data_IF_646070837436
#
_entry.id   IF_646070837436
#
_cell.length_a   1.000
_cell.length_b   1.000
_cell.length_c   1.000
_cell.angle_alpha   90.00
_cell.angle_beta   90.00
_cell.angle_gamma   90.00
#
_symmetry.space_group_name_H-M   'P 1'
#
loop_
_entity.id
_entity.type
_entity.pdbx_description
1 polymer ?
#
# COMPACT_ATOMS: atom_id res chain seq x y z
N UNK A 1 2.95 30.11 -50.45
CA UNK A 1 2.15 29.47 -49.76
C UNK A 1 2.89 28.45 -49.93
N UNK A 2 3.48 27.63 -49.18
CA UNK A 2 3.98 25.78 -48.79
C UNK A 2 3.34 25.48 -47.62
N UNK A 3 2.16 24.83 -47.43
CA UNK A 3 1.84 24.42 -46.21
C UNK A 3 2.68 23.58 -45.51
N UNK A 4 2.11 23.91 -43.48
CA UNK A 4 2.67 23.71 -42.74
C UNK A 4 2.55 21.96 -42.60
N UNK A 5 3.36 21.05 -42.20
CA UNK A 5 3.09 19.87 -42.21
C UNK A 5 3.86 19.33 -40.85
N UNK A 6 3.53 20.07 -39.48
CA UNK A 6 3.32 19.47 -38.64
C UNK A 6 2.89 17.88 -37.87
N UNK A 7 3.89 16.98 -38.69
CA UNK A 7 3.06 15.93 -38.52
C UNK A 7 2.80 15.24 -36.85
N UNK A 8 1.86 14.64 -36.24
CA UNK A 8 1.60 14.59 -34.80
C UNK A 8 2.81 13.28 -34.18
N UNK A 9 3.38 13.56 -33.16
CA UNK A 9 3.81 12.86 -31.99
C UNK A 9 3.94 13.10 -30.90
N UNK A 10 3.51 12.17 -30.04
CA UNK A 10 3.20 12.86 -28.68
C UNK A 10 2.47 12.76 -28.09
N UNK A 11 1.60 11.77 -27.35
CA UNK A 11 0.68 11.30 -26.72
C UNK A 11 0.83 10.05 -26.29
N UNK A 12 1.48 9.14 -26.40
CA UNK A 12 1.58 7.85 -25.74
C UNK A 12 2.40 8.04 -24.08
N UNK A 13 3.91 9.05 -24.25
CA UNK A 13 4.67 8.78 -23.28
C UNK A 13 3.96 9.34 -22.22
N UNK A 14 2.95 10.24 -22.04
CA UNK A 14 2.41 10.41 -20.71
C UNK A 14 1.70 9.99 -20.02
N UNK A 15 0.93 8.38 -20.34
CA UNK A 15 0.27 7.74 -19.89
C UNK A 15 1.01 7.03 -18.79
N UNK A 16 2.00 6.14 -19.40
CA UNK A 16 3.18 5.49 -18.58
C UNK A 16 3.42 5.86 -17.30
N UNK A 17 3.74 7.43 -16.99
CA UNK A 17 4.16 8.28 -16.12
C UNK A 17 3.05 8.34 -14.92
N UNK A 18 1.91 7.69 -15.20
CA UNK A 18 0.44 7.76 -14.36
C UNK A 18 0.76 6.53 -13.59
N UNK A 19 0.42 5.51 -14.57
CA UNK A 19 1.01 4.66 -13.94
C UNK A 19 1.95 4.27 -12.85
N UNK A 20 3.36 4.75 -13.14
CA UNK A 20 4.48 4.69 -12.30
C UNK A 20 3.92 5.33 -10.91
N UNK A 21 3.68 6.37 -11.38
CA UNK A 21 3.55 7.21 -10.18
C UNK A 21 2.39 6.49 -9.19
N UNK A 22 1.27 6.39 -9.84
CA UNK A 22 0.31 5.48 -8.80
C UNK A 22 0.98 3.66 -7.98
N UNK A 23 1.88 3.10 -8.95
CA UNK A 23 2.36 2.15 -8.01
C UNK A 23 3.28 2.23 -7.20
N UNK A 24 4.04 3.80 -7.60
CA UNK A 24 4.72 4.18 -6.45
C UNK A 24 4.04 4.63 -4.84
N UNK A 25 3.07 5.18 -5.28
CA UNK A 25 1.98 5.39 -4.35
C UNK A 25 1.17 4.83 -3.27
N UNK A 26 1.14 3.27 -3.94
CA UNK A 26 0.92 2.03 -3.83
C UNK A 26 2.39 1.66 -2.39
N UNK A 27 3.31 1.65 -2.49
CA UNK A 27 4.44 1.19 -2.41
C UNK A 27 4.91 1.70 -0.96
N UNK A 28 4.45 3.43 -1.38
CA UNK A 28 4.89 4.13 -0.14
C UNK A 28 3.62 4.06 1.03
N UNK A 29 2.47 4.25 0.64
CA UNK A 29 1.34 4.11 1.54
C UNK A 29 1.39 2.40 2.42
N UNK A 30 1.78 1.75 1.79
CA UNK A 30 1.91 -0.02 1.81
C UNK A 30 3.10 0.22 3.53
N UNK A 31 4.32 0.96 2.84
CA UNK A 31 5.29 0.79 4.12
C UNK A 31 4.81 1.68 5.23
N UNK A 32 4.42 2.70 4.88
CA UNK A 32 3.80 3.96 6.04
C UNK A 32 3.33 3.14 7.12
N UNK A 33 1.89 2.06 6.16
CA UNK A 33 0.98 2.01 7.34
C UNK A 33 1.60 0.79 8.05
N UNK A 34 2.95 -0.01 7.43
CA UNK A 34 3.53 -1.05 8.05
C UNK A 34 4.40 -0.86 9.15
N UNK A 35 5.22 0.40 8.87
CA UNK A 35 6.02 1.51 9.82
C UNK A 35 5.21 1.43 10.68
N UNK A 36 4.33 2.35 11.12
CA UNK A 36 3.22 2.96 11.55
C UNK A 36 2.97 1.86 12.38
N UNK A 37 2.41 0.85 12.06
CA UNK A 37 1.76 -0.42 12.88
C UNK A 37 2.62 -1.08 13.71
N UNK A 38 4.33 -1.11 13.41
CA UNK A 38 5.14 -1.80 14.51
C UNK A 38 5.52 -1.42 15.35
N UNK A 39 5.98 0.45 14.75
CA UNK A 39 6.13 1.55 15.74
C UNK A 39 4.65 1.62 17.13
N UNK A 40 3.75 0.96 16.57
CA UNK A 40 2.39 1.36 17.40
C UNK A 40 2.43 -0.09 18.35
N UNK A 41 3.01 -0.94 18.12
CA UNK A 41 2.88 -2.04 18.61
C UNK A 41 4.71 -2.23 19.46
N UNK A 42 5.56 -1.60 19.70
CA UNK A 42 6.60 -1.21 20.55
C UNK A 42 6.51 -0.36 21.32
N UNK A 43 5.63 0.81 21.15
CA UNK A 43 5.44 1.67 22.28
C UNK A 43 4.51 1.45 23.02
N UNK A 44 4.25 1.75 24.65
CA UNK A 44 3.85 1.52 25.38
C UNK A 44 2.62 2.78 26.22
N UNK A 45 3.15 3.61 25.54
CA UNK A 45 2.38 5.04 25.45
C UNK A 45 0.95 5.04 24.73
N UNK A 46 0.25 5.56 25.73
CA UNK A 46 -1.36 5.05 25.06
C UNK A 46 -1.51 6.42 23.54
N UNK A 47 -0.86 7.37 24.36
CA UNK A 47 -1.44 8.94 23.47
C UNK A 47 -0.62 8.53 22.22
N UNK A 48 0.89 7.80 22.27
CA UNK A 48 1.48 7.21 20.67
C UNK A 48 1.11 6.69 20.39
N UNK A 49 0.41 5.56 20.87
CA UNK A 49 -0.48 4.76 20.12
C UNK A 49 -1.81 5.13 19.78
N UNK A 50 -2.58 5.94 20.37
CA UNK A 50 -3.64 6.40 19.60
C UNK A 50 -2.90 7.19 18.18
N UNK A 51 -2.29 8.43 18.64
CA UNK A 51 -1.60 8.98 17.33
C UNK A 51 -1.44 8.01 16.11
N UNK A 52 0.01 6.86 16.36
CA UNK A 52 0.01 5.77 15.52
C UNK A 52 -0.79 5.04 14.93
N UNK A 53 -1.70 4.58 15.36
CA UNK A 53 -3.22 4.50 14.46
C UNK A 53 -3.74 5.19 13.91
N UNK A 54 -4.14 6.83 13.84
CA UNK A 54 -4.42 7.84 13.03
C UNK A 54 -3.69 7.58 11.75
N UNK A 55 -2.28 7.33 11.68
CA UNK A 55 -0.66 7.30 11.14
C UNK A 55 -1.33 6.12 9.91
N UNK A 56 -1.52 5.03 10.72
CA UNK A 56 -2.15 3.76 9.97
C UNK A 56 -2.87 3.50 9.03
N UNK A 57 -4.27 4.39 9.59
CA UNK A 57 -5.83 4.76 9.36
C UNK A 57 -5.65 6.00 8.08
N UNK A 58 -4.37 6.51 8.08
CA UNK A 58 -4.51 7.86 6.89
C UNK A 58 -3.47 6.92 5.36
N UNK A 59 -2.44 6.10 5.72
CA UNK A 59 -1.74 5.27 4.72
C UNK A 59 -2.61 4.36 4.23
N UNK A 60 -3.87 3.76 5.17
CA UNK A 60 -4.25 2.50 4.65
C UNK A 60 -5.32 3.42 3.52
N UNK A 61 -5.82 4.49 3.84
CA UNK A 61 -6.69 5.17 3.46
C UNK A 61 -6.22 5.43 1.92
N UNK A 62 -4.66 5.68 1.95
CA UNK A 62 -4.17 6.11 1.01
C UNK A 62 -4.16 4.73 0.04
N UNK A 63 -3.66 3.86 0.17
CA UNK A 63 -3.42 2.56 -0.29
C UNK A 63 -4.46 2.35 -0.69
N UNK A 64 -5.93 1.76 -0.40
CA UNK A 64 -7.06 1.60 -0.56
C UNK A 64 -7.57 2.53 -1.85
N UNK A 65 -7.40 3.53 -1.69
CA UNK A 65 -7.51 5.00 -2.88
C UNK A 65 -6.67 4.46 -4.20
N UNK A 66 -5.31 4.14 -4.00
CA UNK A 66 -4.69 3.90 -5.19
C UNK A 66 -4.44 2.71 -6.09
N UNK A 67 -5.04 1.36 -5.27
CA UNK A 67 -5.46 0.40 -5.56
C UNK A 67 -6.74 -0.03 -6.19
N UNK A 68 -7.51 0.71 -5.76
CA UNK A 68 -8.60 1.36 -6.12
C UNK A 68 -8.79 2.45 -7.72
N UNK A 69 -7.96 2.97 -7.94
CA UNK A 69 -7.43 3.91 -9.23
C UNK A 69 -6.52 2.66 -10.04
N UNK A 70 -5.59 2.02 -9.70
CA UNK A 70 -5.33 0.98 -10.52
C UNK A 70 -6.31 0.10 -11.16
N UNK A 71 -6.65 -0.60 -10.39
CA UNK A 71 -8.14 -1.57 -10.71
C UNK A 71 -9.18 -0.56 -11.99
N UNK A 72 -9.15 -0.07 -11.78
CA UNK A 72 -10.40 0.90 -12.51
C UNK A 72 -9.43 1.48 -13.76
N UNK A 73 -7.85 1.67 -14.08
CA UNK A 73 -7.34 2.01 -14.79
C UNK A 73 -7.80 0.86 -16.15
N UNK A 74 -8.04 1.65 -17.32
CA UNK A 74 -8.58 0.36 -18.76
C UNK A 74 -7.07 0.11 -19.22
N UNK A 75 -5.91 0.64 -19.01
CA UNK A 75 -4.35 0.58 -19.47
C UNK A 75 -3.76 0.15 -18.40
N UNK A 76 -4.25 -0.90 -17.39
CA UNK A 76 -3.67 -1.78 -16.36
C UNK A 76 -2.96 -2.71 -16.81
N UNK A 77 -1.70 -3.01 -16.03
CA UNK A 77 -1.02 -4.04 -16.71
C UNK A 77 -1.07 -5.67 -15.98
N UNK A 78 -1.71 -5.45 -14.94
CA UNK A 78 -2.06 -6.97 -14.43
C UNK A 78 -3.86 -6.56 -13.36
N UNK A 79 -4.49 -6.82 -13.72
CA UNK A 79 -5.99 -7.08 -13.20
C UNK A 79 -5.57 -8.00 -11.90
N UNK A 80 -5.59 -9.35 -12.44
CA UNK A 80 -5.23 -10.44 -11.75
C UNK A 80 -3.78 -10.42 -10.24
N UNK A 81 -2.59 -9.47 -10.69
CA UNK A 81 -2.17 -9.42 -9.43
C UNK A 81 -2.96 -7.91 -8.55
N UNK A 82 -3.48 -7.21 -9.10
CA UNK A 82 -4.50 -5.79 -8.29
C UNK A 82 -5.71 -6.50 -7.55
N UNK A 83 -5.69 -8.06 -8.11
CA UNK A 83 -6.82 -8.46 -7.63
C UNK A 83 -6.03 -9.14 -6.61
N UNK A 84 -5.29 -9.88 -6.06
CA UNK A 84 -4.92 -10.78 -5.04
C UNK A 84 -3.95 -9.61 -4.43
N UNK A 85 -3.69 -8.51 -4.87
CA UNK A 85 -2.93 -7.04 -3.74
C UNK A 85 -4.03 -6.72 -2.89
N UNK A 86 -5.44 -6.66 -3.20
CA UNK A 86 -6.92 -6.12 -2.56
C UNK A 86 -6.98 -6.97 -1.62
N UNK A 87 -7.08 -8.03 -2.26
CA UNK A 87 -7.37 -9.46 -1.00
C UNK A 87 -6.22 -9.35 0.14
N UNK A 88 -5.48 -9.79 -0.24
CA UNK A 88 -4.31 -9.61 0.40
C UNK A 88 -4.39 -8.69 1.49
N UNK A 89 -4.54 -7.58 1.21
CA UNK A 89 -4.26 -5.69 1.85
C UNK A 89 -6.02 -6.33 3.37
N UNK A 90 -6.52 -6.76 2.48
CA UNK A 90 -7.81 -6.90 2.85
C UNK A 90 -7.59 -7.77 4.17
N UNK A 91 -7.21 -8.90 4.10
CA UNK A 91 -6.76 -9.57 5.02
C UNK A 91 -6.00 -9.46 6.05
N UNK A 92 -4.55 -8.31 5.98
CA UNK A 92 -3.83 -8.26 6.36
C UNK A 92 -4.83 -7.27 7.38
N UNK A 93 -5.22 -5.83 6.85
CA UNK A 93 -6.06 -4.88 7.47
C UNK A 93 -6.81 -5.49 8.48
N UNK A 94 -7.84 -6.71 8.11
CA UNK A 94 -8.75 -7.38 9.14
C UNK A 94 -7.76 -8.24 10.35
N UNK A 95 -6.59 -8.55 9.80
CA UNK A 95 -5.75 -9.00 11.47
C UNK A 95 -5.55 -8.07 12.15
N UNK A 96 -5.04 -6.55 11.68
CA UNK A 96 -4.70 -5.75 12.31
C UNK A 96 -5.25 -5.23 13.36
N UNK A 97 -6.71 -4.86 12.62
CA UNK A 97 -8.15 -4.39 13.42
C UNK A 97 -8.65 -5.57 14.17
N UNK A 98 -8.99 -6.95 14.27
CA UNK A 98 -9.30 -8.24 15.15
C UNK A 98 -8.71 -8.38 16.07
N UNK A 99 -7.30 -8.45 16.03
CA UNK A 99 -6.12 -9.25 16.65
C UNK A 99 -5.48 -8.45 17.17
N UNK A 100 -4.40 -7.34 16.16
CA UNK A 100 -3.46 -6.94 17.16
C UNK A 100 -3.62 -5.52 17.57
N UNK A 101 -4.06 -4.59 16.94
CA UNK A 101 -5.29 -3.46 17.83
C UNK A 101 -5.48 -3.79 19.03
N UNK A 102 -6.27 -4.86 19.20
CA UNK A 102 -7.10 -5.34 20.44
C UNK A 102 -6.04 -5.68 21.50
N UNK A 103 -4.78 -6.50 21.22
CA UNK A 103 -4.12 -7.08 22.24
C UNK A 103 -2.68 -5.45 22.28
N UNK A 104 -2.38 -4.45 21.29
CA UNK A 104 -2.13 -2.97 21.90
C UNK A 104 -2.54 -2.58 23.06
N UNK A 105 -4.06 -2.25 23.01
CA UNK A 105 -4.73 -2.11 23.78
C UNK A 105 -5.09 -2.28 24.90
N UNK A 106 -4.57 -3.83 25.27
CA UNK A 106 -4.96 -4.30 26.20
C UNK A 106 -3.89 -4.37 27.16
N UNK A 107 -2.64 -3.80 26.36
CA UNK A 107 -1.43 -3.60 26.95
C UNK A 107 -0.36 -5.35 26.51
N UNK A 108 -1.09 -6.42 26.00
CA UNK A 108 -0.35 -7.59 25.60
C UNK A 108 0.78 -7.97 24.24
N UNK A 109 1.42 -6.36 24.42
CA UNK A 109 2.66 -6.42 23.26
C UNK A 109 3.52 -7.43 22.62
N UNK A 110 3.37 -8.64 23.39
CA UNK A 110 4.04 -9.46 23.13
C UNK A 110 3.39 -10.94 22.31
N UNK A 111 1.82 -10.47 22.49
CA UNK A 111 0.77 -11.50 21.46
C UNK A 111 0.85 -10.42 20.45
N UNK A 112 0.49 -8.81 20.57
CA UNK A 112 0.89 -7.97 19.37
C UNK A 112 1.65 -8.54 18.25
N UNK A 113 3.30 -8.57 19.37
CA UNK A 113 4.40 -8.48 18.09
C UNK A 113 4.42 -9.67 17.45
N UNK A 114 4.32 -10.76 18.28
CA UNK A 114 4.13 -12.50 17.71
C UNK A 114 2.97 -12.39 16.14
N UNK A 115 1.88 -11.82 16.32
CA UNK A 115 1.12 -11.94 15.13
C UNK A 115 1.35 -10.90 14.18
N UNK A 116 2.43 -9.72 14.61
CA UNK A 116 2.46 -8.77 13.58
C UNK A 116 4.04 -8.75 12.43
N UNK A 117 4.50 -10.12 13.37
CA UNK A 117 5.94 -10.66 12.66
C UNK A 117 5.67 -12.14 12.33
N UNK A 118 4.36 -12.86 12.47
CA UNK A 118 3.92 -13.94 11.85
C UNK A 118 3.04 -13.69 10.49
N UNK A 119 1.85 -14.19 10.57
CA UNK A 119 1.25 -14.04 9.66
C UNK A 119 0.93 -12.70 8.77
N UNK A 120 1.34 -11.45 9.40
CA UNK A 120 1.12 -10.52 8.93
C UNK A 120 1.95 -10.14 8.37
N UNK A 121 3.41 -10.63 8.30
CA UNK A 121 5.13 -10.48 7.73
C UNK A 121 4.50 -11.22 6.30
N UNK A 122 3.97 -12.40 6.58
CA UNK A 122 3.71 -13.31 5.36
C UNK A 122 2.96 -12.82 3.89
N UNK A 123 1.55 -11.61 5.01
CA UNK A 123 1.18 -10.73 3.91
C UNK A 123 1.70 -9.89 3.05
N UNK A 124 1.95 -9.29 3.89
CA UNK A 124 3.56 -8.08 3.68
C UNK A 124 4.43 -8.52 2.61
N UNK A 125 5.01 -9.50 2.35
CA UNK A 125 6.06 -9.74 1.67
C UNK A 125 5.51 -9.86 0.32
N UNK A 126 4.11 -10.66 0.33
CA UNK A 126 3.30 -10.74 -1.13
C UNK A 126 2.57 -9.82 -1.37
N UNK A 127 2.21 -8.89 -0.85
CA UNK A 127 2.24 -7.83 -1.56
C UNK A 127 3.10 -6.92 -1.89
N UNK A 128 4.62 -6.50 -1.21
CA UNK A 128 5.30 -6.15 -1.76
C UNK A 128 5.96 -6.85 -2.75
N UNK A 129 6.03 -8.21 -2.89
CA UNK A 129 6.51 -8.82 -4.16
C UNK A 129 5.19 -8.57 -5.38
N UNK A 130 4.14 -8.48 -5.41
CA UNK A 130 3.45 -7.95 -6.25
C UNK A 130 3.78 -6.30 -6.99
N UNK A 131 3.72 -5.53 -5.76
CA UNK A 131 4.06 -3.74 -6.12
C UNK A 131 5.55 -4.05 -6.90
N UNK A 132 6.26 -4.87 -6.50
CA UNK A 132 7.74 -5.08 -7.27
C UNK A 132 7.74 -5.64 -8.97
N UNK A 133 6.68 -6.43 -9.08
CA UNK A 133 6.37 -7.15 -9.96
C UNK A 133 5.92 -6.47 -10.86
N UNK A 134 5.16 -4.96 -10.42
CA UNK A 134 4.23 -4.34 -11.20
C UNK A 134 5.15 -2.85 -11.62
N UNK A 135 6.71 -3.19 -11.39
CA UNK A 135 7.42 -1.81 -11.43
C UNK A 135 7.57 -1.46 -10.72
N UNK A 136 6.97 -1.35 -8.89
CA UNK A 136 7.54 -0.46 -7.77
C UNK A 136 8.74 0.12 -7.40
N UNK A 137 9.95 -1.35 -8.11
CA UNK A 137 11.11 -0.65 -8.18
C UNK A 137 11.82 0.62 -8.12
N UNK A 138 10.84 1.10 -9.72
CA UNK A 138 11.21 2.55 -10.00
C UNK A 138 10.84 3.33 -9.52
N UNK A 139 10.85 3.56 -8.13
CA UNK A 139 10.28 4.73 -7.12
C UNK A 139 11.31 5.37 -6.36
N UNK A 140 12.26 5.93 -7.66
CA UNK A 140 13.16 6.85 -6.94
C UNK A 140 13.07 8.02 -7.57
#
# INVERSE_FOLDING_TARGET
MKKLLISGIIALLSMQLVQAETICDARISLADARFNLMMMVMSTDKAEQDALKVEIDNASTELERVIAAMLKDENKIDDSQLTILLETWTAFKNTRETEIVPFIYAGDNMKAIGIATGIQAGRMMTMEGIIQALNGDNCN
#
